data_IF_819967329518
#
_entry.id   IF_819967329518
#
_cell.length_a   1.000
_cell.length_b   1.000
_cell.length_c   1.000
_cell.angle_alpha   90.00
_cell.angle_beta   90.00
_cell.angle_gamma   90.00
#
_symmetry.space_group_name_H-M   'P 1'
#
loop_
_entity.id
_entity.type
_entity.pdbx_description
1 polymer ?
#
# COMPACT_ATOMS: atom_id res chain seq x y z
N UNK A 1 19.83 -17.82 -3.09
CA UNK A 1 18.65 -17.48 -3.82
C UNK A 1 18.41 -15.63 -3.61
N UNK A 2 18.49 -14.86 -4.83
CA UNK A 2 18.62 -13.63 -4.23
C UNK A 2 16.69 -13.29 -3.71
N UNK A 3 16.83 -12.33 -2.92
CA UNK A 3 15.30 -12.49 -2.81
C UNK A 3 14.95 -11.59 -3.60
N UNK A 4 13.57 -11.01 -3.97
CA UNK A 4 12.88 -10.52 -5.05
C UNK A 4 11.37 -9.99 -3.89
N UNK A 5 11.76 -8.38 -4.00
CA UNK A 5 11.03 -7.83 -4.16
C UNK A 5 9.93 -6.76 -4.78
N UNK A 6 8.64 -7.14 -4.88
CA UNK A 6 7.60 -6.14 -5.34
C UNK A 6 7.13 -4.82 -4.10
N UNK A 7 6.65 -3.90 -4.52
CA UNK A 7 6.71 -2.70 -4.26
C UNK A 7 5.44 -1.80 -4.71
N UNK A 8 4.04 -1.96 -4.32
CA UNK A 8 2.60 -1.39 -4.56
C UNK A 8 2.83 -0.29 -4.51
N UNK A 9 2.33 0.89 -4.59
CA UNK A 9 2.03 2.23 -4.24
C UNK A 9 0.96 2.47 -5.21
N UNK A 10 0.81 3.73 -4.74
CA UNK A 10 -0.66 4.53 -5.60
C UNK A 10 0.19 5.57 -6.82
N UNK A 11 1.33 6.07 -6.75
CA UNK A 11 2.03 7.30 -7.27
C UNK A 11 3.32 7.04 -7.13
N UNK A 12 4.35 6.90 -7.66
CA UNK A 12 5.61 7.04 -7.75
C UNK A 12 6.20 8.19 -8.05
N UNK A 13 6.58 9.27 -6.99
CA UNK A 13 6.78 10.56 -7.08
C UNK A 13 6.81 11.04 -5.90
N UNK A 14 7.79 12.36 -6.14
CA UNK A 14 7.63 12.89 -4.83
C UNK A 14 6.31 13.66 -4.57
N UNK A 15 5.79 13.63 -3.40
CA UNK A 15 4.28 13.38 -2.38
C UNK A 15 4.55 13.65 -1.06
N UNK A 16 3.22 13.58 -0.98
CA UNK A 16 2.89 13.06 0.71
C UNK A 16 3.59 11.91 1.33
N UNK A 17 3.38 11.72 2.13
CA UNK A 17 4.04 10.79 3.29
C UNK A 17 4.33 9.41 3.07
N UNK A 18 2.84 8.84 2.22
CA UNK A 18 3.65 7.57 1.56
C UNK A 18 4.33 7.62 0.24
N UNK A 19 4.28 8.50 -0.76
CA UNK A 19 5.24 8.85 -1.67
C UNK A 19 6.48 8.70 -1.16
N UNK A 20 6.90 9.66 -0.24
CA UNK A 20 8.29 9.88 0.64
C UNK A 20 8.70 8.51 1.14
N UNK A 21 8.37 7.94 1.68
CA UNK A 21 8.58 6.36 2.28
C UNK A 21 8.81 5.57 1.28
N UNK A 22 7.82 5.45 0.24
CA UNK A 22 7.93 4.15 -0.66
C UNK A 22 9.51 4.82 -1.68
N UNK A 23 9.61 5.89 -1.84
CA UNK A 23 11.01 6.52 -2.31
C UNK A 23 12.26 6.18 -1.29
N UNK A 24 12.21 6.36 0.09
CA UNK A 24 13.21 5.92 1.13
C UNK A 24 13.66 4.51 1.18
N UNK A 25 12.39 4.11 0.91
CA UNK A 25 12.40 2.71 1.54
C UNK A 25 13.07 1.75 -0.21
N UNK A 26 12.55 2.28 -1.54
CA UNK A 26 13.38 1.47 -2.67
C UNK A 26 15.05 2.08 -2.90
N UNK A 27 15.28 3.53 -1.85
CA UNK A 27 17.07 3.94 -1.84
C UNK A 27 17.48 3.05 -0.61
N UNK A 28 16.63 2.24 0.26
CA UNK A 28 17.23 1.37 1.32
C UNK A 28 17.07 0.01 0.83
N UNK A 29 16.38 -0.54 -0.58
CA UNK A 29 16.71 -1.61 -0.48
C UNK A 29 17.84 -1.67 -1.69
N UNK A 30 18.16 -0.72 -2.99
CA UNK A 30 19.22 -0.52 -3.64
C UNK A 30 20.38 -0.24 -2.79
N UNK A 31 20.14 -0.24 -1.52
CA UNK A 31 21.41 0.27 -1.05
C UNK A 31 22.17 -1.75 -0.68
N UNK A 32 21.33 -2.09 -0.57
CA UNK A 32 21.16 -3.62 -0.24
C UNK A 32 21.24 -4.21 -1.49
N UNK A 33 21.45 -3.82 -3.02
CA UNK A 33 21.99 -4.29 -3.71
C UNK A 33 20.57 -5.32 -4.31
N UNK A 34 19.55 -4.68 -3.89
CA UNK A 34 17.67 -5.32 -4.58
C UNK A 34 17.05 -4.20 -4.99
N UNK A 35 17.35 -4.53 -6.24
CA UNK A 35 16.38 -3.61 -7.54
C UNK A 35 15.30 -3.79 -7.70
N UNK A 36 13.76 -3.20 -6.59
CA UNK A 36 12.81 -3.57 -6.52
C UNK A 36 11.78 -3.56 -7.78
N UNK A 37 10.91 -4.54 -8.11
CA UNK A 37 9.60 -3.96 -9.02
C UNK A 37 8.99 -3.78 -8.45
N UNK A 38 8.54 -1.94 -8.98
CA UNK A 38 7.49 -1.14 -8.86
C UNK A 38 6.37 -1.24 -9.07
N UNK A 39 5.03 -1.45 -8.57
CA UNK A 39 3.51 -1.29 -9.57
C UNK A 39 2.90 -0.11 -8.97
N UNK A 40 2.65 1.07 -10.33
CA UNK A 40 2.08 2.07 -9.47
C UNK A 40 1.09 2.44 -10.16
N UNK A 41 0.50 3.83 -10.12
CA UNK A 41 -1.21 4.07 -11.28
C UNK A 41 0.17 5.45 -12.13
N UNK A 42 0.66 5.74 -11.33
CA UNK A 42 1.59 7.01 -11.72
C UNK A 42 2.91 6.66 -11.67
N UNK A 43 4.35 7.31 -12.30
CA UNK A 43 5.46 7.33 -12.40
C UNK A 43 5.73 9.28 -12.75
N UNK A 44 6.61 9.08 -12.19
CA UNK A 44 7.57 10.89 -11.86
C UNK A 44 8.58 10.09 -13.10
N UNK A 45 8.89 10.39 -14.10
CA UNK A 45 10.39 10.05 -14.86
C UNK A 45 11.24 10.80 -14.63
N UNK A 46 11.01 12.20 -13.89
CA UNK A 46 11.99 13.18 -13.78
C UNK A 46 13.00 13.02 -12.64
N UNK A 47 12.47 11.98 -11.85
CA UNK A 47 13.25 11.48 -10.25
C UNK A 47 14.22 10.98 -10.26
N UNK A 48 15.44 10.97 -9.61
CA UNK A 48 16.64 9.97 -9.41
C UNK A 48 15.95 8.69 -9.08
N UNK A 49 15.31 8.52 -8.57
CA UNK A 49 14.93 7.13 -7.76
C UNK A 49 13.90 6.65 -8.75
N UNK A 50 13.36 6.58 -9.87
CA UNK A 50 13.10 6.26 -10.80
C UNK A 50 13.98 5.11 -11.53
N UNK A 51 15.39 5.19 -11.43
CA UNK A 51 16.32 4.89 -11.73
C UNK A 51 16.61 3.37 -11.37
N UNK A 52 16.47 3.31 -9.53
CA UNK A 52 16.52 2.34 -8.87
C UNK A 52 15.28 1.09 -9.04
N UNK A 53 14.46 1.15 -10.14
CA UNK A 53 13.34 0.25 -9.71
C UNK A 53 13.41 -0.33 -11.41
N UNK A 54 12.15 -1.31 -11.11
CA UNK A 54 11.70 -1.88 -12.40
C UNK A 54 10.22 -1.50 -12.30
N UNK A 55 9.90 -0.46 -13.42
CA UNK A 55 8.54 -0.24 -13.45
C UNK A 55 7.46 -1.06 -13.83
N UNK A 56 6.30 -0.89 -13.18
CA UNK A 56 5.19 -1.59 -13.45
C UNK A 56 4.00 -1.05 -13.61
N UNK A 57 3.39 -0.31 -14.32
CA UNK A 57 2.06 0.29 -14.66
C UNK A 57 0.95 -0.52 -14.31
N UNK A 58 0.45 -0.39 -13.30
CA UNK A 58 -1.50 -0.95 -12.96
C UNK A 58 -2.73 0.16 -13.52
N UNK A 59 -2.57 -0.23 -14.74
CA UNK A 59 -3.28 0.44 -15.45
C UNK A 59 -4.75 0.66 -15.05
N UNK A 60 -5.63 2.04 -14.37
CA UNK A 60 -6.22 2.16 -14.27
C UNK A 60 -7.17 3.24 -15.91
N UNK A 61 -6.84 3.33 -16.89
CA UNK A 61 -7.32 4.56 -17.61
C UNK A 61 -9.26 4.01 -18.00
N UNK A 62 -9.73 3.06 -17.91
CA UNK A 62 -11.03 2.61 -18.01
C UNK A 62 -11.77 2.86 -16.83
N UNK A 63 -11.44 3.08 -15.81
CA UNK A 63 -11.83 2.97 -14.46
C UNK A 63 -12.41 4.36 -14.22
N UNK A 64 -13.56 4.65 -13.86
CA UNK A 64 -14.10 6.16 -12.97
C UNK A 64 -13.12 6.51 -12.16
N UNK A 65 -12.97 7.70 -11.79
CA UNK A 65 -11.82 8.16 -10.52
C UNK A 65 -12.42 7.97 -9.20
N UNK A 66 -13.56 8.19 -8.93
CA UNK A 66 -14.17 7.54 -8.26
C UNK A 66 -13.89 5.93 -7.76
N UNK A 67 -14.00 4.47 -8.38
CA UNK A 67 -13.75 3.73 -8.43
C UNK A 67 -12.46 2.98 -8.58
N UNK A 68 -10.91 4.00 -8.97
CA UNK A 68 -9.86 3.55 -8.80
C UNK A 68 -8.91 3.09 -7.64
N UNK A 69 -9.61 3.78 -6.75
CA UNK A 69 -8.72 3.35 -5.30
C UNK A 69 -9.29 1.74 -5.02
N UNK A 70 -10.34 1.50 -5.15
CA UNK A 70 -11.17 -0.09 -5.13
C UNK A 70 -10.62 -1.09 -5.88
N UNK A 71 -10.49 -0.31 -7.33
CA UNK A 71 -9.94 -1.50 -8.41
C UNK A 71 -8.53 -2.10 -8.20
N UNK A 72 -7.75 -0.84 -7.62
CA UNK A 72 -6.26 -1.15 -7.72
C UNK A 72 -5.88 -2.43 -7.30
N UNK A 73 -6.37 -3.20 -6.05
CA UNK A 73 -5.86 -4.28 -5.99
C UNK A 73 -6.18 -5.52 -6.61
N UNK A 74 -7.21 -5.62 -7.57
CA UNK A 74 -7.27 -6.49 -8.23
C UNK A 74 -6.57 -6.27 -9.18
N UNK A 75 -6.55 -5.11 -10.31
CA UNK A 75 -5.48 -4.95 -10.74
C UNK A 75 -4.10 -4.77 -10.47
N UNK A 76 -3.70 -4.77 -9.64
CA UNK A 76 -2.33 -5.25 -8.93
C UNK A 76 -1.94 -6.80 -9.42
N UNK A 77 -3.08 -7.37 -8.59
CA UNK A 77 -3.24 -9.01 -8.57
C UNK A 77 -2.99 -9.35 -10.24
N UNK A 78 -3.71 -8.95 -11.03
CA UNK A 78 -3.65 -9.26 -13.00
C UNK A 78 -2.03 -8.71 -13.24
N UNK A 79 -2.00 -7.69 -12.56
CA UNK A 79 -0.33 -7.10 -13.86
C UNK A 79 1.03 -8.06 -12.88
N UNK A 80 0.72 -7.74 -11.72
CA UNK A 80 1.70 -8.91 -10.70
C UNK A 80 1.39 -10.95 -11.12
N UNK A 81 0.36 -11.26 -11.65
CA UNK A 81 0.51 -12.84 -11.84
C UNK A 81 1.41 -13.64 -11.80
N UNK A 82 2.25 -13.30 -12.70
CA UNK A 82 3.42 -14.16 -12.96
C UNK A 82 4.55 -13.85 -11.80
N UNK A 83 4.37 -13.24 -10.73
CA UNK A 83 5.32 -12.51 -9.60
C UNK A 83 5.59 -13.39 -8.42
N UNK A 84 6.68 -14.15 -8.30
CA UNK A 84 6.68 -14.73 -7.21
C UNK A 84 7.42 -14.04 -5.77
N UNK A 85 7.64 -12.89 -6.56
CA UNK A 85 8.64 -11.61 -5.51
C UNK A 85 7.55 -11.34 -4.32
N UNK A 86 8.11 -10.98 -3.11
CA UNK A 86 7.40 -10.75 -1.88
C UNK A 86 6.86 -9.49 -1.84
N UNK A 87 5.64 -9.13 -1.54
CA UNK A 87 5.49 -7.70 -1.83
C UNK A 87 4.73 -7.13 -0.84
N UNK A 88 5.46 -5.98 -0.67
CA UNK A 88 5.08 -4.48 0.12
C UNK A 88 4.56 -3.76 -0.44
N UNK A 89 3.45 -3.86 0.34
CA UNK A 89 2.48 -2.75 0.41
C UNK A 89 2.26 -1.12 0.96
N UNK A 90 2.82 -0.34 -0.02
CA UNK A 90 2.43 0.86 0.79
C UNK A 90 1.33 1.92 0.32
N UNK A 91 0.20 1.59 -0.42
CA UNK A 91 -0.66 1.77 -0.84
C UNK A 91 -2.21 0.50 -0.75
N UNK A 92 -3.22 0.16 -0.56
CA UNK A 92 -4.41 -0.39 -0.47
C UNK A 92 -4.24 -1.65 -1.42
N UNK A 93 -3.81 -3.15 -1.13
CA UNK A 93 -3.53 -4.10 -1.99
C UNK A 93 -3.83 -5.52 -0.56
N UNK A 94 -4.75 -6.17 -1.32
CA UNK A 94 -4.81 -7.60 -0.79
C UNK A 94 -3.63 -8.44 -0.84
N UNK A 95 -3.52 -9.42 0.12
CA UNK A 95 -2.36 -10.56 -0.10
C UNK A 95 -1.23 -9.80 0.23
N UNK A 96 -0.71 -8.47 0.81
CA UNK A 96 0.76 -8.22 1.04
C UNK A 96 1.24 -9.29 1.75
N UNK A 97 2.52 -9.20 1.43
CA UNK A 97 3.56 -9.95 2.64
C UNK A 97 3.48 -8.96 3.60
N UNK A 98 3.70 -7.53 3.33
CA UNK A 98 3.94 -6.57 4.42
C UNK A 98 3.17 -5.32 4.12
N UNK A 99 2.18 -4.74 5.09
CA UNK A 99 1.24 -3.86 4.69
C UNK A 99 1.55 -2.74 5.20
N UNK A 100 1.99 -1.54 4.40
CA UNK A 100 2.54 -0.53 5.62
C UNK A 100 1.10 0.60 5.89
N UNK A 101 0.73 0.59 6.91
CA UNK A 101 -0.29 1.81 7.35
C UNK A 101 0.18 2.60 7.84
N UNK A 102 -0.32 3.73 6.85
CA UNK A 102 0.00 5.06 7.24
C UNK A 102 -1.21 5.54 8.04
N UNK A 103 -2.41 5.44 7.69
CA UNK A 103 -3.15 5.49 8.70
C UNK A 103 -4.72 4.77 8.95
N UNK A 104 -5.82 4.73 9.47
CA UNK A 104 -7.17 4.11 9.24
C UNK A 104 -8.06 5.05 8.92
N UNK A 105 -8.75 4.48 8.20
CA UNK A 105 -10.05 5.42 7.72
C UNK A 105 -11.16 5.53 8.99
N UNK A 106 -11.39 4.21 9.80
CA UNK A 106 -12.11 4.18 11.14
C UNK A 106 -11.05 5.34 11.90
N UNK A 107 -10.00 5.16 12.42
CA UNK A 107 -9.71 6.31 13.26
C UNK A 107 -9.61 7.34 12.24
N UNK A 108 -9.46 7.93 11.25
CA UNK A 108 -9.46 9.23 11.19
C UNK A 108 -11.14 9.88 11.17
N UNK A 109 -12.01 9.01 10.78
CA UNK A 109 -13.78 9.38 11.13
C UNK A 109 -13.97 9.89 12.81
N UNK A 110 -13.25 8.84 13.49
CA UNK A 110 -13.49 8.75 15.09
C UNK A 110 -12.85 10.13 15.56
N UNK A 111 -11.89 10.19 15.15
CA UNK A 111 -10.85 11.83 15.55
C UNK A 111 -11.83 12.79 14.94
N UNK A 112 -12.55 12.94 14.13
CA UNK A 112 -13.12 14.21 13.64
C UNK A 112 -14.83 14.27 13.70
N UNK A 113 -14.97 13.09 14.80
CA UNK A 113 -16.51 12.70 14.87
C UNK A 113 -17.31 12.58 14.01
N UNK A 114 -17.04 12.28 12.60
CA UNK A 114 -18.12 11.75 11.81
C UNK A 114 -18.57 10.72 11.55
N UNK A 115 -19.72 10.78 10.98
CA UNK A 115 -20.76 9.40 10.95
C UNK A 115 -20.10 8.68 9.12
N UNK A 116 -19.94 7.60 8.92
CA UNK A 116 -18.94 6.86 7.96
C UNK A 116 -20.47 7.14 6.91
N UNK A 117 -20.45 7.66 5.70
CA UNK A 117 -21.26 7.52 4.62
C UNK A 117 -21.08 6.64 3.75
N UNK A 118 -21.99 6.25 2.20
CA UNK A 118 -21.93 4.97 1.61
C UNK A 118 -20.25 5.21 1.11
N UNK A 119 -19.96 6.05 0.97
CA UNK A 119 -18.07 5.93 0.33
C UNK A 119 -17.25 5.52 1.78
N UNK A 120 -17.47 5.80 2.50
CA UNK A 120 -16.27 5.51 3.70
C UNK A 120 -16.73 4.33 4.11
N UNK A 121 -18.07 3.15 4.06
CA UNK A 121 -18.62 2.53 4.28
C UNK A 121 -17.98 1.10 3.58
N UNK A 122 -17.47 1.27 2.48
CA UNK A 122 -16.44 0.37 1.09
C UNK A 122 -15.22 0.84 1.32
N UNK A 123 -14.89 2.12 1.72
CA UNK A 123 -13.78 2.35 2.25
C UNK A 123 -12.67 1.20 3.43
N UNK A 124 -13.53 1.23 4.03
CA UNK A 124 -14.16 0.59 5.38
C UNK A 124 -13.78 -1.17 5.22
N UNK A 125 -14.69 -1.10 3.93
CA UNK A 125 -14.92 -2.84 3.79
C UNK A 125 -13.38 -3.07 3.47
N UNK A 126 -12.84 -2.27 2.45
CA UNK A 126 -11.79 -2.63 1.46
C UNK A 126 -10.29 -2.65 2.77
N UNK A 127 -10.21 -1.51 3.77
CA UNK A 127 -9.14 -1.61 4.51
C UNK A 127 -9.49 -2.97 5.23
N UNK A 128 -10.80 -3.60 5.96
CA UNK A 128 -10.55 -4.75 6.13
C UNK A 128 -10.34 -5.73 5.70
N UNK A 129 -10.12 -5.85 4.57
CA UNK A 129 -10.24 -6.86 3.47
C UNK A 129 -8.70 -6.78 3.48
N UNK A 130 -7.61 -5.96 3.37
CA UNK A 130 -6.20 -5.43 3.01
C UNK A 130 -5.16 -5.60 4.32
N UNK A 131 -5.85 -5.70 5.54
CA UNK A 131 -5.66 -6.03 7.29
C UNK A 131 -6.04 -7.61 6.98
N UNK A 132 -7.03 -8.19 6.61
CA UNK A 132 -6.95 -9.05 6.77
C UNK A 132 -6.22 -10.38 6.22
N UNK A 133 -6.01 -10.21 4.62
CA UNK A 133 -5.19 -10.86 3.99
C UNK A 133 -4.10 -10.72 3.95
N UNK A 134 -3.04 -9.18 4.55
CA UNK A 134 -1.73 -9.22 4.29
C UNK A 134 -0.90 -10.13 5.64
N UNK A 135 -0.58 -10.52 5.15
CA UNK A 135 0.74 -11.49 6.65
C UNK A 135 1.16 -10.53 7.55
N UNK A 136 2.04 -9.49 7.41
CA UNK A 136 2.07 -8.81 8.30
C UNK A 136 1.93 -7.34 7.72
N UNK A 137 1.52 -6.40 9.17
CA UNK A 137 1.54 -4.83 9.24
C UNK A 137 2.10 -3.96 9.88
N UNK A 138 2.27 -3.07 9.52
CA UNK A 138 4.25 -1.89 10.06
C UNK A 138 2.93 -0.92 9.93
N UNK A 139 2.52 -0.38 11.64
CA UNK A 139 2.07 0.39 11.83
C UNK A 139 3.38 1.48 12.35
N UNK A 140 2.51 2.67 12.31
CA UNK A 140 3.85 4.18 12.20
C UNK A 140 3.97 4.40 13.36
N UNK A 141 3.09 4.49 14.17
CA UNK A 141 2.65 4.63 15.32
C UNK A 141 2.02 3.67 16.48
N UNK A 142 2.28 3.89 18.16
CA UNK A 142 1.29 3.54 18.69
C UNK A 142 -0.48 3.69 18.78
N UNK A 143 -0.26 4.88 18.18
CA UNK A 143 -1.96 5.23 18.06
C UNK A 143 -2.49 4.09 16.86
N UNK A 144 -2.18 4.36 15.53
CA UNK A 144 -2.32 3.12 14.62
C UNK A 144 -2.27 1.83 14.97
N UNK A 145 -1.13 1.29 16.03
CA UNK A 145 -2.03 -0.21 16.34
C UNK A 145 -2.51 -0.31 17.61
N UNK A 146 -3.34 1.23 18.19
CA UNK A 146 -4.32 0.80 18.81
C UNK A 146 -5.72 0.66 17.92
N UNK A 147 -5.60 1.42 16.71
CA UNK A 147 -6.84 1.54 15.72
C UNK A 147 -6.72 0.38 14.95
N UNK A 148 -5.85 -0.38 14.56
CA UNK A 148 -5.93 -2.02 13.78
C UNK A 148 -6.20 -2.77 14.98
N UNK A 149 -5.83 -2.79 15.84
CA UNK A 149 -6.25 -3.64 16.95
C UNK A 149 -8.23 -3.27 17.46
N UNK A 150 -8.13 -2.02 17.98
CA UNK A 150 -9.46 -1.73 18.67
C UNK A 150 -10.82 -1.40 17.70
N UNK A 151 -10.48 -0.89 16.08
CA UNK A 151 -11.17 -0.53 15.43
C UNK A 151 -11.47 -1.59 14.31
N UNK A 152 -10.34 -2.39 13.74
CA UNK A 152 -10.61 -3.57 12.28
C UNK A 152 -10.31 -4.82 13.37
N UNK A 153 -9.97 -5.11 14.51
CA UNK A 153 -9.98 -6.63 14.85
C UNK A 153 -8.63 -6.99 14.49
N UNK A 154 -7.46 -6.50 14.05
CA UNK A 154 -6.58 -7.22 13.41
C UNK A 154 -5.60 -7.57 15.01
N UNK A 155 -5.10 -9.20 14.82
CA UNK A 155 -4.49 -9.37 15.75
C UNK A 155 -3.34 -8.82 16.02
N UNK A 156 -2.74 -8.80 17.27
CA UNK A 156 -1.29 -8.10 18.09
C UNK A 156 -0.21 -8.57 17.48
N UNK A 157 -0.32 -10.12 17.21
CA UNK A 157 0.93 -10.21 16.55
C UNK A 157 1.24 -10.28 15.32
N UNK A 158 0.26 -10.06 14.77
CA UNK A 158 0.24 -9.00 13.25
C UNK A 158 0.34 -8.18 13.05
N UNK A 159 0.52 -7.06 13.83
CA UNK A 159 1.57 -5.81 13.82
C UNK A 159 2.63 -5.72 14.39
N UNK A 160 3.69 -4.38 13.71
CA UNK A 160 5.12 -4.70 14.23
C UNK A 160 4.96 -2.95 13.95
#
# INVERSE_FOLDING_TARGET
>A
MKLKIDIATNNFKHGGGTERYTLDLVKGLNRQNITPAVYATKFDHGIPEYALIEPHLVDQHRTLKKLRSFLFSSRLAQTRKNSAAKLIACHHADYADLLICGGTHLGYLHHMAQKPNLLDRLAIRRNRSNYATAKLIMAHSHMMRRELVGLYGVPPEKIQ
#
